data_IF_286720916908
#
_entry.id   IF_286720916908
#
_cell.length_a   1.000
_cell.length_b   1.000
_cell.length_c   1.000
_cell.angle_alpha   90.00
_cell.angle_beta   90.00
_cell.angle_gamma   90.00
#
_symmetry.space_group_name_H-M   'P 1'
#
loop_
_entity.id
_entity.type
_entity.pdbx_description
1 polymer ?
#
# COMPACT_ATOMS: atom_id res chain seq x y z
N UNK A 1 -17.52 -13.98 -3.01
CA UNK A 1 -17.09 -12.30 -2.54
C UNK A 1 -15.98 -12.36 -2.03
N UNK A 2 -14.67 -12.11 -2.67
CA UNK A 2 -13.69 -12.23 -1.47
C UNK A 2 -13.52 -10.45 -0.44
N UNK A 3 -12.75 -10.60 0.17
CA UNK A 3 -12.19 -8.85 0.31
C UNK A 3 -10.50 -9.08 0.15
N UNK A 4 -9.98 -8.15 -0.37
CA UNK A 4 -8.57 -8.03 0.17
C UNK A 4 -8.32 -6.38 0.53
N UNK A 5 -6.99 -6.58 1.21
CA UNK A 5 -6.64 -5.04 1.76
C UNK A 5 -6.40 -3.98 0.71
N UNK A 6 -7.05 -2.80 0.95
CA UNK A 6 -6.04 -1.80 -0.15
C UNK A 6 -5.54 -0.92 0.92
N UNK A 7 -3.97 -0.18 0.58
CA UNK A 7 -3.76 0.66 1.37
C UNK A 7 -3.60 2.05 0.40
N UNK A 8 -3.97 2.99 0.76
CA UNK A 8 -4.32 4.05 0.69
C UNK A 8 -3.34 5.18 0.86
N UNK A 9 -2.25 5.89 0.64
CA UNK A 9 -1.17 6.64 1.14
C UNK A 9 -1.34 7.99 0.32
N UNK A 10 -1.05 8.99 1.02
CA UNK A 10 -1.30 10.99 0.84
C UNK A 10 -0.49 11.89 1.22
N UNK A 11 0.30 12.61 0.41
CA UNK A 11 1.10 13.53 1.28
C UNK A 11 0.04 14.56 1.73
N UNK A 12 -0.20 14.79 2.65
CA UNK A 12 -1.07 15.82 3.49
C UNK A 12 -0.93 16.76 3.57
N UNK A 13 0.56 17.40 3.30
CA UNK A 13 1.35 18.90 2.84
C UNK A 13 1.00 19.24 1.45
N UNK A 14 0.58 18.65 0.24
CA UNK A 14 0.62 18.98 -1.12
C UNK A 14 -1.15 19.48 -0.84
N UNK A 15 -0.92 20.55 -1.30
CA UNK A 15 -2.36 21.24 -1.66
C UNK A 15 -3.28 20.67 -2.88
N UNK A 16 -2.71 20.07 -3.67
CA UNK A 16 -3.01 19.04 -4.92
C UNK A 16 -3.20 17.65 -4.68
N UNK A 17 -3.99 17.41 -3.64
CA UNK A 17 -4.68 15.96 -3.44
C UNK A 17 -5.11 15.17 -4.38
N UNK A 18 -4.92 15.53 -5.84
CA UNK A 18 -5.62 14.71 -7.07
C UNK A 18 -5.94 13.67 -7.06
N UNK A 19 -5.19 12.71 -6.15
CA UNK A 19 -5.73 11.43 -5.83
C UNK A 19 -4.53 10.65 -4.64
N UNK A 20 -5.45 9.83 -4.46
CA UNK A 20 -4.63 9.05 -3.07
C UNK A 20 -3.24 7.92 -3.92
N UNK A 21 -2.25 7.40 -3.43
CA UNK A 21 -1.61 6.31 -3.87
C UNK A 21 -2.61 5.10 -3.37
N UNK A 22 -2.72 3.93 -4.32
CA UNK A 22 -3.10 2.95 -3.84
C UNK A 22 -2.31 1.67 -4.55
N UNK A 23 -2.70 0.85 -3.20
CA UNK A 23 -2.06 -0.78 -3.73
C UNK A 23 -3.22 -1.45 -3.04
N UNK A 24 -3.89 -2.35 -3.95
CA UNK A 24 -4.48 -3.83 -3.39
C UNK A 24 -3.80 -5.06 -3.20
N UNK A 25 -3.78 -6.00 -2.50
CA UNK A 25 -2.72 -6.77 -2.11
C UNK A 25 -4.21 -8.09 -2.15
N UNK A 26 -3.84 -8.96 -2.94
CA UNK A 26 -4.61 -10.37 -3.11
C UNK A 26 -4.57 -11.22 -1.86
N UNK A 27 -5.16 -12.48 -1.48
CA UNK A 27 -4.86 -13.27 -0.74
C UNK A 27 -3.98 -13.74 -0.80
N UNK A 28 -3.24 -13.99 -1.84
CA UNK A 28 -2.25 -14.94 -2.36
C UNK A 28 -0.58 -14.59 -2.06
N UNK A 29 -0.73 -13.09 -1.42
CA UNK A 29 0.47 -12.43 -1.55
C UNK A 29 0.73 -11.15 -2.74
N UNK A 30 0.09 -11.40 -3.53
CA UNK A 30 0.13 -11.13 -5.25
C UNK A 30 -0.19 -9.61 -4.90
N UNK A 31 0.43 -8.84 -5.78
CA UNK A 31 -0.59 -6.94 -6.08
C UNK A 31 -1.41 -7.30 -7.02
N UNK A 32 -2.79 -6.99 -6.94
CA UNK A 32 -3.80 -7.13 -7.90
C UNK A 32 -3.50 -5.70 -8.52
N UNK A 33 -3.66 -5.03 -7.81
CA UNK A 33 -3.65 -3.48 -8.98
C UNK A 33 -2.60 -2.29 -7.86
N UNK A 34 -2.64 -0.91 -8.36
CA UNK A 34 -1.86 -0.15 -8.04
C UNK A 34 -2.15 0.72 -9.01
N UNK A 35 -2.38 2.06 -8.31
CA UNK A 35 -2.14 3.44 -9.48
C UNK A 35 -0.83 3.91 -9.95
N UNK A 36 -1.09 5.10 -10.68
CA UNK A 36 0.39 5.94 -10.61
C UNK A 36 0.77 6.65 -9.47
N UNK A 37 -0.06 7.10 -8.58
CA UNK A 37 0.36 8.03 -7.60
C UNK A 37 1.08 7.44 -6.44
N UNK A 38 0.89 6.09 -6.44
CA UNK A 38 1.73 4.97 -5.81
C UNK A 38 3.11 5.08 -6.10
N UNK A 39 3.01 4.89 -7.53
CA UNK A 39 4.20 4.65 -7.62
C UNK A 39 5.13 6.59 -7.82
N UNK A 40 4.50 7.13 -7.81
CA UNK A 40 5.48 8.39 -7.45
C UNK A 40 5.74 8.79 -6.24
N UNK A 41 4.63 8.49 -5.16
CA UNK A 41 4.70 8.62 -3.96
C UNK A 41 5.94 8.06 -3.22
N UNK A 42 5.96 6.70 -3.53
CA UNK A 42 6.91 5.96 -2.67
C UNK A 42 8.69 5.74 -3.96
N UNK A 43 8.48 6.35 -4.83
CA UNK A 43 9.15 6.00 -5.80
C UNK A 43 9.50 4.93 -6.64
N UNK A 44 8.86 3.72 -6.58
CA UNK A 44 8.66 2.42 -6.70
C UNK A 44 9.62 1.91 -7.75
N UNK A 45 10.63 1.35 -7.87
CA UNK A 45 11.32 0.93 -8.87
C UNK A 45 10.36 -0.01 -9.73
N UNK A 46 10.52 0.09 -11.06
CA UNK A 46 9.97 -0.79 -12.34
C UNK A 46 9.87 -2.16 -11.83
N UNK A 47 11.11 -2.70 -11.74
CA UNK A 47 11.37 -4.31 -11.26
C UNK A 47 11.06 -5.12 -10.41
N UNK A 48 10.87 -3.88 -9.10
CA UNK A 48 9.96 -4.57 -8.04
C UNK A 48 8.65 -4.84 -8.36
N UNK A 49 7.88 -3.40 -8.55
CA UNK A 49 6.51 -3.91 -9.54
C UNK A 49 5.92 -5.06 -10.10
N UNK A 50 7.03 -4.99 -10.78
CA UNK A 50 6.83 -6.35 -12.30
C UNK A 50 6.79 -7.63 -11.60
N UNK A 51 7.54 -7.85 -10.40
CA UNK A 51 7.17 -8.80 -9.07
C UNK A 51 5.52 -9.55 -9.16
N UNK A 52 5.22 -8.33 -9.36
CA UNK A 52 4.00 -8.24 -8.00
C UNK A 52 3.57 -9.16 -6.75
N UNK A 53 5.01 -8.99 -5.88
CA UNK A 53 4.80 -10.04 -4.71
C UNK A 53 5.32 -8.53 -4.05
N UNK A 54 4.05 -8.98 -2.97
CA UNK A 54 4.19 -7.64 -1.76
C UNK A 54 5.26 -8.09 -0.58
N UNK A 55 6.27 -8.89 -0.74
CA UNK A 55 6.87 -8.77 0.03
C UNK A 55 8.21 -8.03 -0.93
N UNK A 56 8.23 -7.83 -2.05
CA UNK A 56 9.42 -7.55 -2.79
C UNK A 56 9.03 -5.96 -2.67
N UNK A 57 7.36 -5.55 -2.83
CA UNK A 57 7.19 -4.23 -2.96
C UNK A 57 7.49 -3.55 -1.02
N UNK A 58 6.94 -4.54 -0.03
CA UNK A 58 7.45 -3.79 0.96
C UNK A 58 8.93 -3.55 1.31
N UNK A 59 9.05 -4.63 1.21
CA UNK A 59 11.23 -4.16 1.23
C UNK A 59 11.60 -3.03 0.52
N UNK A 60 10.96 -3.05 -0.38
CA UNK A 60 11.66 -1.75 -1.16
C UNK A 60 10.83 0.01 -0.26
N UNK A 61 9.62 0.03 -0.17
CA UNK A 61 9.31 0.81 0.79
C UNK A 61 9.67 1.56 2.29
N UNK A 62 9.75 0.36 2.65
CA UNK A 62 10.15 0.56 4.47
C UNK A 62 11.91 0.77 4.10
N UNK A 63 12.54 0.90 2.99
CA UNK A 63 13.42 1.58 2.98
C UNK A 63 13.69 3.15 2.87
N UNK A 64 12.37 3.64 2.71
CA UNK A 64 12.39 5.12 2.41
C UNK A 64 11.71 5.67 3.78
N UNK A 65 11.35 4.83 4.72
CA UNK A 65 10.57 5.18 6.07
C UNK A 65 11.75 5.35 6.97
N UNK A 66 11.75 6.31 8.06
CA UNK A 66 12.91 6.82 9.09
C UNK A 66 12.49 5.74 10.24
N UNK A 67 11.52 5.49 10.49
CA UNK A 67 10.87 4.03 11.65
C UNK A 67 10.22 3.15 10.69
N UNK A 68 10.66 2.07 10.38
CA UNK A 68 9.79 1.13 9.63
C UNK A 68 9.08 0.34 10.64
N UNK A 69 8.99 0.42 12.12
CA UNK A 69 8.32 -0.39 13.18
C UNK A 69 7.23 -0.70 12.72
N UNK A 70 6.30 0.79 13.20
CA UNK A 70 4.84 1.25 13.05
C UNK A 70 4.07 0.59 11.96
N UNK A 71 4.77 0.60 10.57
CA UNK A 71 4.12 0.26 9.31
C UNK A 71 4.11 -1.42 9.66
N UNK A 72 5.25 -1.86 9.77
CA UNK A 72 5.48 -3.11 9.51
C UNK A 72 4.41 -3.98 10.78
N UNK A 73 4.21 -3.14 11.45
CA UNK A 73 3.18 -3.94 12.28
C UNK A 73 1.66 -3.66 11.89
N UNK A 74 2.22 -2.27 11.09
CA UNK A 74 0.37 -2.23 10.24
C UNK A 74 -0.31 -3.66 9.20
N UNK A 75 1.42 -3.61 8.26
CA UNK A 75 1.21 -5.00 7.49
C UNK A 75 0.93 -5.67 7.95
N UNK A 76 1.48 -6.66 9.31
CA UNK A 76 0.97 -7.70 9.96
C UNK A 76 -0.01 -7.74 9.89
N UNK A 77 -0.42 -6.67 10.58
CA UNK A 77 -1.96 -6.57 11.48
C UNK A 77 -2.72 -7.06 9.79
N UNK A 78 -2.75 -6.52 8.71
CA UNK A 78 -3.35 -6.44 7.38
C UNK A 78 -3.32 -8.34 7.32
N UNK A 79 -2.42 -8.62 7.46
CA UNK A 79 -1.99 -9.92 6.57
C UNK A 79 -2.72 -10.79 7.55
N UNK A 80 -3.42 -10.71 9.02
CA UNK A 80 -3.63 -11.38 10.25
C UNK A 80 -5.05 -11.26 10.17
N UNK A 81 -5.87 -10.08 10.05
CA UNK A 81 -6.94 -9.53 9.58
C UNK A 81 -7.17 -8.96 8.49
N UNK A 82 -8.23 -9.50 7.22
CA UNK A 82 -8.35 -9.13 5.85
C UNK A 82 -8.97 -7.87 6.52
N UNK A 83 -10.18 -7.78 6.93
CA UNK A 83 -10.99 -6.94 7.13
C UNK A 83 -10.84 -6.11 8.19
N UNK A 84 -9.64 -5.91 8.46
CA UNK A 84 -8.87 -4.75 9.45
C UNK A 84 -9.05 -3.70 8.67
N UNK A 85 -9.04 -2.75 9.65
CA UNK A 85 -9.26 -0.97 9.43
C UNK A 85 -7.99 -0.19 9.87
N UNK A 86 -6.82 0.42 9.42
CA UNK A 86 -6.15 1.11 9.90
C UNK A 86 -5.82 2.24 9.85
N UNK A 87 -5.09 3.23 10.40
CA UNK A 87 -4.50 4.39 9.54
C UNK A 87 -3.35 4.76 10.70
N UNK A 88 -2.87 5.33 9.66
CA UNK A 88 -1.16 5.71 10.74
C UNK A 88 -0.86 7.42 9.75
N UNK A 89 0.77 7.47 10.72
CA UNK A 89 1.02 8.61 9.46
C UNK A 89 2.82 8.17 9.93
N UNK A 90 3.45 8.05 8.93
CA UNK A 90 5.05 7.40 8.70
C UNK A 90 5.80 8.68 8.17
N UNK A 91 6.90 8.48 8.50
CA UNK A 91 7.91 10.05 7.38
C UNK A 91 9.63 9.40 7.29
N UNK A 92 9.15 9.95 5.85
CA UNK A 92 10.02 9.87 4.67
C UNK A 92 11.55 9.78 5.26
N UNK A 93 12.47 9.06 4.69
CA UNK A 93 13.78 9.68 5.06
C UNK A 93 14.44 11.21 4.22
N UNK A 94 13.27 11.63 3.67
CA UNK A 94 13.14 12.84 2.69
C UNK A 94 12.43 14.03 3.50
N UNK A 95 11.63 13.54 4.41
CA UNK A 95 11.53 14.75 5.30
C UNK A 95 9.84 14.80 4.60
N UNK A 96 9.39 14.00 3.88
CA UNK A 96 7.88 13.69 3.72
C UNK A 96 7.47 13.23 4.45
N UNK A 97 5.84 13.36 4.75
CA UNK A 97 5.31 12.83 5.31
C UNK A 97 4.02 12.23 5.25
N UNK A 98 3.73 11.42 4.92
CA UNK A 98 3.11 10.02 4.50
C UNK A 98 1.60 9.55 5.35
N UNK A 99 0.20 9.77 4.78
CA UNK A 99 -0.52 9.60 5.69
C UNK A 99 -1.19 8.14 5.04
N UNK A 100 -1.23 7.48 5.86
CA UNK A 100 -1.65 5.94 4.88
C UNK A 100 -2.51 5.26 5.89
N UNK A 101 -3.40 4.66 4.95
CA UNK A 101 -4.85 4.27 5.48
C UNK A 101 -5.09 2.50 4.71
N UNK A 102 -5.69 1.57 5.96
CA UNK A 102 -5.80 0.16 5.14
C UNK A 102 -7.37 0.08 5.35
N UNK A 103 -7.69 -0.42 4.45
CA UNK A 103 -9.35 -0.80 4.15
C UNK A 103 -9.39 -1.83 3.53
N UNK A 104 -10.70 -3.00 3.90
CA UNK A 104 -11.12 -4.40 2.88
C UNK A 104 -11.90 -3.65 1.90
N UNK A 105 -11.57 -3.98 0.65
CA UNK A 105 -11.85 -3.79 -0.89
C UNK A 105 -12.99 -5.05 -1.16
N UNK A 106 -14.30 -5.01 -1.99
CA UNK A 106 -14.62 -6.13 -2.30
C UNK A 106 -14.28 -6.33 -3.63
N UNK A 107 -13.94 -7.60 -3.95
CA UNK A 107 -13.07 -8.15 -5.12
C UNK A 107 -14.00 -9.18 -5.92
N UNK A 108 -14.41 -8.66 -7.11
CA UNK A 108 -15.63 -9.03 -7.48
C UNK A 108 -14.71 -10.24 -8.73
N UNK A 109 -14.92 -11.42 -8.56
CA UNK A 109 -13.95 -12.48 -9.57
C UNK A 109 -15.19 -12.84 -10.62
N UNK A 110 -14.87 -12.07 -11.66
CA UNK A 110 -15.44 -12.14 -13.42
C UNK A 110 -14.79 -13.12 -14.06
N UNK A 111 -15.53 -14.67 -13.71
CA UNK A 111 -15.70 -15.42 -14.78
C UNK A 111 -16.09 -15.02 -15.94
N UNK A 112 -14.85 -14.64 -17.29
CA UNK A 112 -15.82 -14.44 -18.77
C UNK A 112 -15.45 -16.21 -18.68
N UNK A 113 -16.35 -17.02 -19.10
CA UNK A 113 -16.08 -18.31 -19.31
C UNK A 113 -16.84 -18.53 -21.15
#
# INVERSE_FOLDING_TARGET
MHHAPILCCRNPLRADAAADGIIVIGSDGRVLTYNDRFVEIWEMPRPVLMTRDEHQVLAALIKHLEDPSEFVNHVATMGADRDARAQGICRLTDGRIIEHETRPVAIVERTIG
#
